data_IF_306930626765
#
_entry.id   IF_306930626765
#
_cell.length_a   1.000
_cell.length_b   1.000
_cell.length_c   1.000
_cell.angle_alpha   90.00
_cell.angle_beta   90.00
_cell.angle_gamma   90.00
#
_symmetry.space_group_name_H-M   'P 1'
#
loop_
_entity.id
_entity.type
_entity.pdbx_description
1 polymer ?
#
# COMPACT_ATOMS: atom_id res chain seq x y z
N UNK A 1 14.69 -4.86 -0.56
CA UNK A 1 13.67 -4.53 -0.75
C UNK A 1 13.52 -4.16 -2.38
N UNK A 2 13.19 -4.65 -3.00
CA UNK A 2 13.17 -4.13 -4.72
C UNK A 2 11.98 -2.87 -4.67
N UNK A 3 11.87 -1.95 -4.08
CA UNK A 3 11.76 -0.68 -4.44
C UNK A 3 11.50 -0.67 -6.17
N UNK A 4 11.37 0.61 -6.57
CA UNK A 4 11.50 1.54 -7.29
C UNK A 4 13.20 1.99 -7.24
N UNK A 5 13.20 2.08 -5.96
CA UNK A 5 14.85 2.72 -5.72
C UNK A 5 15.40 1.55 -4.89
N UNK A 6 16.41 0.68 -5.75
CA UNK A 6 17.10 -0.32 -5.47
C UNK A 6 18.62 0.52 -4.39
N UNK A 7 18.92 2.27 -4.64
CA UNK A 7 19.90 2.41 -4.07
C UNK A 7 19.78 2.67 -2.24
N UNK A 8 18.52 2.51 -1.72
CA UNK A 8 17.79 2.54 -0.41
C UNK A 8 18.59 1.24 0.53
N UNK A 9 18.78 0.52 -0.65
CA UNK A 9 19.76 -1.02 0.14
C UNK A 9 20.99 -1.07 -0.16
N UNK A 10 21.47 -0.02 -0.93
CA UNK A 10 22.96 -0.45 -0.86
C UNK A 10 23.54 -0.13 0.60
N UNK A 11 24.68 -0.51 0.72
CA UNK A 11 25.58 -0.74 1.64
C UNK A 11 25.82 0.22 2.42
N UNK A 12 26.38 1.63 1.91
CA UNK A 12 26.41 2.97 1.93
C UNK A 12 25.09 3.12 2.70
N UNK A 13 23.65 2.85 2.48
CA UNK A 13 22.70 3.59 3.26
C UNK A 13 22.29 2.58 3.92
N UNK A 14 23.08 1.22 4.12
CA UNK A 14 22.56 0.15 4.94
C UNK A 14 23.28 1.17 6.36
N UNK A 15 24.39 1.14 6.04
CA UNK A 15 25.73 1.58 7.03
C UNK A 15 25.52 2.90 7.87
N UNK A 16 24.23 3.92 6.74
CA UNK A 16 23.53 4.68 7.10
C UNK A 16 22.59 4.78 8.47
N UNK A 17 22.14 4.16 8.93
CA UNK A 17 20.87 3.88 9.75
C UNK A 17 21.27 2.54 11.10
N UNK A 18 20.73 2.48 11.68
CA UNK A 18 20.88 1.88 12.74
C UNK A 18 19.91 0.57 12.36
N UNK A 19 19.01 0.47 11.83
CA UNK A 19 18.49 -0.67 11.35
C UNK A 19 18.93 -1.33 10.39
N UNK A 20 19.32 -0.32 9.40
CA UNK A 20 20.52 -1.21 8.23
C UNK A 20 22.11 -1.87 8.64
N UNK A 21 22.59 -1.35 9.99
CA UNK A 21 23.37 -1.89 10.02
C UNK A 21 22.88 -3.50 11.02
N UNK A 22 21.81 -3.53 11.46
CA UNK A 22 21.46 -4.80 12.05
C UNK A 22 20.75 -5.35 10.75
N UNK A 23 20.14 -4.88 9.86
CA UNK A 23 20.55 -6.12 8.31
C UNK A 23 21.34 -6.32 8.27
N UNK A 24 22.70 -5.55 7.81
CA UNK A 24 23.92 -6.16 7.34
C UNK A 24 24.53 -7.17 8.02
N UNK A 25 24.18 -7.27 9.84
CA UNK A 25 24.61 -8.23 10.60
C UNK A 25 23.93 -9.59 10.54
N UNK A 26 22.34 -9.50 10.41
CA UNK A 26 21.82 -10.53 9.93
C UNK A 26 21.93 -11.18 8.76
N UNK A 27 22.07 -10.23 7.52
CA UNK A 27 22.85 -11.19 6.63
C UNK A 27 24.06 -12.06 6.51
N UNK A 28 24.96 -11.43 7.26
CA UNK A 28 26.37 -11.68 7.48
C UNK A 28 26.49 -13.18 8.45
N UNK A 29 25.44 -13.10 9.37
CA UNK A 29 25.65 -14.61 10.00
C UNK A 29 24.09 -15.02 9.60
N UNK A 30 23.73 -15.12 8.39
CA UNK A 30 22.54 -15.74 7.64
C UNK A 30 21.46 -16.30 8.66
N UNK A 31 20.81 -15.24 9.53
CA UNK A 31 19.78 -15.45 10.33
C UNK A 31 18.68 -16.44 9.70
N UNK A 32 18.17 -16.87 10.73
CA UNK A 32 16.98 -17.77 9.98
C UNK A 32 16.09 -16.63 8.96
N UNK A 33 15.60 -15.42 10.09
CA UNK A 33 14.95 -14.67 9.25
C UNK A 33 15.42 -13.82 7.86
N UNK A 34 17.05 -13.28 8.25
CA UNK A 34 17.44 -13.13 6.76
C UNK A 34 17.44 -14.07 5.60
N UNK A 35 17.46 -15.05 5.73
CA UNK A 35 17.19 -16.90 4.80
C UNK A 35 15.73 -16.67 4.20
N UNK A 36 14.51 -16.39 5.06
CA UNK A 36 13.16 -16.61 4.98
C UNK A 36 12.97 -15.69 4.02
N UNK A 37 13.52 -14.24 4.52
CA UNK A 37 13.00 -12.83 3.80
C UNK A 37 13.42 -12.71 2.04
N UNK A 38 15.04 -13.65 1.95
CA UNK A 38 15.57 -13.64 0.63
C UNK A 38 14.81 -14.98 -0.16
N UNK A 39 14.51 -15.54 0.41
CA UNK A 39 13.63 -16.74 0.20
C UNK A 39 12.06 -16.37 -0.79
N UNK A 40 10.99 -15.49 0.20
CA UNK A 40 9.93 -15.35 -0.32
C UNK A 40 10.00 -13.68 -1.51
N UNK A 41 11.54 -13.12 -1.45
CA UNK A 41 11.86 -12.45 -2.23
C UNK A 41 11.80 -12.94 -3.32
N UNK A 42 12.96 -14.04 -3.38
CA UNK A 42 13.16 -14.57 -4.71
C UNK A 42 12.05 -15.25 -5.48
N UNK A 43 11.46 -15.83 -4.61
CA UNK A 43 9.82 -16.61 -4.90
C UNK A 43 9.31 -15.32 -5.61
N UNK A 44 9.10 -14.63 -5.09
CA UNK A 44 7.64 -14.09 -5.66
C UNK A 44 8.42 -13.11 -6.88
N UNK A 45 9.13 -12.62 -7.29
CA UNK A 45 10.32 -12.15 -8.18
C UNK A 45 10.21 -12.92 -9.12
N UNK A 46 10.20 -13.86 -9.11
CA UNK A 46 9.97 -15.19 -10.58
C UNK A 46 8.27 -14.97 -10.67
N UNK A 47 8.00 -15.40 -9.82
CA UNK A 47 5.95 -15.39 -9.34
C UNK A 47 5.48 -13.95 -10.44
N UNK A 48 6.12 -13.46 -10.24
CA UNK A 48 5.01 -11.84 -10.20
C UNK A 48 5.27 -11.45 -11.69
N UNK A 49 5.78 -12.18 -12.68
CA UNK A 49 5.37 -11.80 -14.43
C UNK A 49 3.85 -12.81 -14.62
N UNK A 50 3.78 -14.00 -14.36
CA UNK A 50 2.83 -14.89 -13.88
C UNK A 50 1.43 -14.10 -13.13
N UNK A 51 1.68 -13.60 -12.63
CA UNK A 51 0.77 -12.69 -11.75
C UNK A 51 0.12 -11.70 -12.55
N UNK A 52 0.98 -10.74 -12.97
CA UNK A 52 1.00 -9.65 -13.96
C UNK A 52 0.16 -10.07 -14.98
N UNK A 53 0.55 -11.02 -15.88
CA UNK A 53 0.00 -11.87 -16.85
C UNK A 53 -1.45 -11.98 -16.76
N UNK A 54 -1.85 -12.79 -15.40
CA UNK A 54 -3.39 -13.16 -15.06
C UNK A 54 -4.23 -12.40 -15.07
N UNK A 55 -3.15 -11.02 -14.65
CA UNK A 55 -4.10 -9.92 -14.20
C UNK A 55 -4.62 -9.23 -15.69
N UNK A 56 -3.41 -8.73 -16.66
CA UNK A 56 -3.70 -8.11 -17.55
C UNK A 56 -4.97 -9.21 -18.33
N UNK A 57 -4.81 -10.20 -18.43
CA UNK A 57 -5.81 -11.14 -19.33
C UNK A 57 -7.24 -11.24 -18.51
N UNK A 58 -7.60 -10.64 -17.26
CA UNK A 58 -8.31 -10.86 -16.58
C UNK A 58 -9.27 -9.65 -17.03
N UNK A 59 -8.52 -8.70 -16.82
CA UNK A 59 -8.76 -6.78 -17.32
C UNK A 59 -9.53 -7.26 -18.66
N UNK A 60 -8.54 -7.81 -19.61
CA UNK A 60 -8.93 -7.73 -20.56
C UNK A 60 -10.44 -8.15 -21.42
N UNK A 61 -10.43 -9.02 -20.63
CA UNK A 61 -12.24 -10.39 -20.72
C UNK A 61 -12.80 -9.48 -19.93
N UNK A 62 -12.53 -8.63 -19.01
CA UNK A 62 -13.95 -7.88 -18.34
C UNK A 62 -14.21 -6.91 -19.47
N UNK A 63 -13.10 -6.26 -19.66
CA UNK A 63 -13.79 -5.09 -20.64
C UNK A 63 -14.49 -5.23 -22.35
N UNK A 64 -13.91 -6.60 -22.41
CA UNK A 64 -14.18 -6.78 -23.76
C UNK A 64 -16.12 -7.82 -23.88
N UNK A 65 -16.16 -8.03 -22.46
CA UNK A 65 -16.98 -8.79 -22.18
C UNK A 65 -18.13 -7.91 -21.77
N UNK A 66 -17.98 -6.60 -21.51
CA UNK A 66 -19.34 -5.24 -21.28
C UNK A 66 -19.74 -5.45 -22.34
N UNK A 67 -21.09 -5.02 -22.59
CA UNK A 67 -21.61 -4.61 -23.44
C UNK A 67 -22.61 -3.15 -22.88
N UNK A 68 -22.23 -2.84 -22.15
CA UNK A 68 -22.72 -1.66 -21.31
C UNK A 68 -21.47 -0.78 -20.73
N UNK A 69 -20.87 -0.25 -20.72
CA UNK A 69 -19.72 0.40 -19.98
C UNK A 69 -19.94 1.59 -18.91
N UNK A 70 -20.69 1.92 -19.99
CA UNK A 70 -21.90 3.58 -19.55
C UNK A 70 -22.37 3.33 -18.13
N UNK A 71 -23.27 2.03 -18.25
CA UNK A 71 -23.91 1.50 -16.74
C UNK A 71 -23.10 0.68 -15.73
N UNK A 72 -21.65 0.63 -16.17
CA UNK A 72 -20.54 -0.25 -15.40
C UNK A 72 -20.10 1.07 -14.41
N UNK A 73 -19.75 2.26 -15.21
CA UNK A 73 -18.85 3.33 -14.70
C UNK A 73 -19.96 4.06 -13.66
N UNK A 74 -21.26 4.41 -14.00
CA UNK A 74 -21.98 4.87 -13.55
C UNK A 74 -22.51 4.00 -12.05
N UNK A 75 -22.74 2.63 -11.83
CA UNK A 75 -22.66 1.78 -10.93
C UNK A 75 -21.50 1.75 -9.59
N UNK A 76 -20.45 2.03 -10.53
CA UNK A 76 -19.14 1.90 -9.46
C UNK A 76 -19.61 4.03 -8.78
N UNK A 77 -19.48 4.73 -9.71
CA UNK A 77 -19.62 6.12 -8.87
C UNK A 77 -20.67 6.29 -8.19
N UNK A 78 -21.93 5.55 -8.40
CA UNK A 78 -22.91 5.49 -7.00
C UNK A 78 -22.19 5.17 -6.25
N UNK A 79 -21.80 3.82 -6.18
CA UNK A 79 -21.15 3.11 -4.98
C UNK A 79 -19.50 3.73 -4.12
N UNK A 80 -18.92 4.13 -5.06
CA UNK A 80 -17.76 5.01 -4.10
C UNK A 80 -18.13 6.38 -3.95
N UNK A 81 -19.26 6.82 -4.68
CA UNK A 81 -19.92 8.12 -4.23
C UNK A 81 -18.64 9.79 -4.77
N UNK A 82 -17.98 9.26 -5.69
CA UNK A 82 -17.24 9.78 -6.33
C UNK A 82 -16.97 10.05 -7.90
N UNK A 83 -18.06 11.16 -8.61
CA UNK A 83 -18.04 11.16 -10.17
C UNK A 83 -16.93 11.48 -10.89
N UNK A 84 -15.92 12.05 -10.25
CA UNK A 84 -14.24 12.66 -10.32
C UNK A 84 -14.00 11.17 -11.15
N UNK A 85 -13.86 10.24 -9.83
CA UNK A 85 -13.31 8.83 -10.75
C UNK A 85 -13.76 8.01 -11.82
N UNK A 86 -14.86 8.72 -12.61
CA UNK A 86 -15.11 8.05 -13.90
C UNK A 86 -15.20 8.53 -15.63
N UNK A 87 -14.38 8.44 -16.30
CA UNK A 87 -14.47 9.06 -17.18
C UNK A 87 -15.65 10.01 -17.39
N UNK A 88 -15.64 10.93 -18.34
CA UNK A 88 -16.53 11.54 -18.91
C UNK A 88 -17.63 10.77 -20.10
N UNK A 89 -18.87 10.48 -19.71
CA UNK A 89 -19.75 9.73 -21.12
C UNK A 89 -19.45 9.62 -22.34
N UNK A 90 -18.77 10.82 -22.84
CA UNK A 90 -18.84 11.25 -24.09
C UNK A 90 -17.17 10.26 -24.78
N UNK A 91 -16.57 10.07 -23.75
CA UNK A 91 -15.03 9.18 -24.12
C UNK A 91 -15.25 7.78 -24.19
N UNK A 92 -16.22 7.32 -23.44
CA UNK A 92 -16.22 6.31 -22.78
C UNK A 92 -16.54 5.04 -24.13
N UNK A 93 -16.76 4.99 -25.20
CA UNK A 93 -16.64 4.04 -26.24
C UNK A 93 -15.23 4.71 -26.58
N UNK A 94 -14.46 5.51 -27.19
CA UNK A 94 -13.08 5.83 -27.41
C UNK A 94 -12.28 5.04 -26.11
N UNK A 95 -12.11 5.36 -25.41
CA UNK A 95 -10.85 4.63 -24.25
C UNK A 95 -11.44 3.05 -24.24
N UNK A 96 -12.55 2.64 -24.07
CA UNK A 96 -13.17 1.08 -24.80
C UNK A 96 -12.39 0.53 -25.66
N UNK A 97 -12.33 0.92 -27.01
CA UNK A 97 -11.81 0.30 -27.97
C UNK A 97 -10.21 0.69 -28.21
N UNK A 98 -9.83 1.90 -27.20
CA UNK A 98 -8.01 1.90 -27.00
C UNK A 98 -7.97 0.47 -25.76
N UNK A 99 -8.78 0.63 -25.02
CA UNK A 99 -8.14 -0.49 -23.85
C UNK A 99 -8.55 -1.94 -24.32
N UNK A 100 -9.38 -2.21 -25.37
CA UNK A 100 -9.45 -3.11 -25.97
C UNK A 100 -8.09 -3.55 -26.76
N UNK A 101 -7.20 -2.98 -26.54
CA UNK A 101 -5.60 -3.75 -26.80
C UNK A 101 -5.19 -4.03 -26.42
N UNK A 102 -4.37 -4.97 -26.18
CA UNK A 102 -3.72 -6.21 -25.25
C UNK A 102 -2.40 -4.95 -25.02
N UNK A 103 -1.78 -4.42 -26.22
CA UNK A 103 -0.58 -3.84 -25.75
C UNK A 103 -0.65 -2.64 -25.08
N UNK A 104 -1.99 -2.13 -25.14
CA UNK A 104 -2.12 -0.59 -25.01
C UNK A 104 -3.13 -1.12 -23.04
N UNK A 105 -3.44 -2.28 -22.74
CA UNK A 105 -3.79 -2.94 -21.52
C UNK A 105 -2.76 -2.97 -20.79
N UNK A 106 -1.66 -3.77 -21.58
CA UNK A 106 -0.32 -4.02 -20.60
C UNK A 106 0.06 -2.91 -20.11
N UNK A 107 0.55 -1.97 -21.00
CA UNK A 107 1.48 -0.72 -20.86
C UNK A 107 0.42 -0.07 -19.27
N UNK A 108 -0.85 0.30 -19.51
CA UNK A 108 -1.51 0.47 -18.02
C UNK A 108 -1.21 -0.05 -16.98
N UNK A 109 -1.44 -1.48 -16.91
CA UNK A 109 -1.22 -2.31 -15.90
C UNK A 109 0.08 -2.46 -15.82
N UNK A 110 1.17 -2.21 -16.61
CA UNK A 110 2.81 -2.32 -16.05
C UNK A 110 3.34 -0.72 -15.29
N UNK A 111 2.39 0.44 -15.34
CA UNK A 111 2.59 0.99 -14.85
C UNK A 111 1.95 1.44 -13.49
N UNK A 112 0.96 0.81 -13.60
CA UNK A 112 0.14 1.02 -12.40
C UNK A 112 1.08 -0.09 -11.43
N UNK A 113 1.03 -1.71 -11.53
CA UNK A 113 1.78 -2.26 -11.29
C UNK A 113 3.35 -2.12 -10.66
N UNK A 114 4.08 -1.18 -11.18
CA UNK A 114 5.58 -0.92 -11.11
C UNK A 114 5.35 0.48 -9.45
N UNK A 115 4.46 -0.23 -8.46
CA UNK A 115 4.15 0.82 -7.07
C UNK A 115 5.21 -0.36 -6.28
N UNK A 116 6.06 0.79 -5.31
CA UNK A 116 7.03 0.34 -3.95
C UNK A 116 5.50 -0.89 -3.44
N UNK A 117 4.57 -0.24 -3.07
CA UNK A 117 3.58 -0.91 -2.60
C UNK A 117 3.00 -2.35 -2.64
N UNK A 118 2.88 -2.69 -4.15
CA UNK A 118 2.61 -3.54 -4.64
C UNK A 118 3.80 -4.63 -4.41
N UNK A 119 5.42 -4.35 -5.58
CA UNK A 119 6.75 -5.02 -4.82
C UNK A 119 6.73 -5.31 -3.39
N UNK A 120 6.75 -4.63 -2.69
CA UNK A 120 6.72 -5.05 -1.28
C UNK A 120 5.74 -5.71 -0.61
N UNK A 121 4.39 -5.55 -1.00
CA UNK A 121 3.42 -6.48 -0.15
C UNK A 121 3.55 -7.81 -0.79
N UNK A 122 3.44 -8.19 -2.16
CA UNK A 122 3.43 -9.64 -2.81
C UNK A 122 4.43 -10.51 -2.08
N UNK A 123 5.70 -10.24 -1.85
CA UNK A 123 6.08 -11.46 -0.63
C UNK A 123 5.75 -11.51 0.59
N UNK A 124 5.20 -10.41 1.25
CA UNK A 124 4.73 -10.67 2.73
C UNK A 124 3.25 -11.17 2.38
N UNK A 125 2.22 -10.83 1.32
CA UNK A 125 1.28 -11.67 1.63
C UNK A 125 1.82 -13.38 1.10
N UNK A 126 2.34 -13.53 0.09
CA UNK A 126 2.99 -15.10 0.09
C UNK A 126 3.56 -15.61 1.23
N UNK A 127 3.99 -15.34 2.16
CA UNK A 127 4.18 -15.48 3.06
C UNK A 127 3.78 -16.13 4.40
N UNK A 128 2.43 -14.86 4.69
CA UNK A 128 1.60 -15.17 5.71
C UNK A 128 0.76 -16.05 5.09
N UNK A 129 0.06 -16.06 3.71
CA UNK A 129 -0.73 -17.06 3.36
C UNK A 129 -0.19 -18.23 3.44
N UNK A 130 1.37 -18.77 3.16
CA UNK A 130 2.03 -20.11 3.37
C UNK A 130 2.15 -20.20 4.66
N UNK A 131 2.35 -19.17 5.85
CA UNK A 131 2.73 -19.85 6.85
C UNK A 131 1.25 -19.90 7.96
N UNK A 132 -0.23 -19.37 7.35
CA UNK A 132 -0.74 -19.93 7.83
C UNK A 132 -1.63 -21.24 7.62
N UNK A 133 -1.19 -21.31 6.09
CA UNK A 133 -1.91 -22.48 5.60
C UNK A 133 -1.42 -23.79 6.71
N UNK A 134 0.18 -23.69 6.66
CA UNK A 134 1.12 -24.64 7.57
C UNK A 134 0.87 -25.04 8.91
N UNK A 135 0.76 -23.36 9.06
CA UNK A 135 -0.07 -23.21 10.63
C UNK A 135 -1.20 -24.10 11.38
N UNK A 136 -2.26 -24.24 10.32
CA UNK A 136 -3.48 -25.00 10.16
C UNK A 136 -3.60 -26.06 9.82
N UNK A 137 -2.70 -26.64 8.72
CA UNK A 137 -2.39 -28.13 8.21
C UNK A 137 -3.35 -28.06 6.87
N UNK A 138 -3.93 -26.95 6.48
CA UNK A 138 -4.30 -27.06 5.03
C UNK A 138 -3.20 -27.48 4.21
N UNK A 139 -3.90 -27.46 2.85
CA UNK A 139 -2.86 -28.06 1.30
C UNK A 139 -3.51 -27.30 0.19
N UNK A 140 -4.19 -26.22 0.16
CA UNK A 140 -5.07 -25.36 -0.33
C UNK A 140 -4.64 -25.52 -1.61
N UNK A 141 -5.32 -25.43 -3.35
CA UNK A 141 -4.93 -25.52 -4.40
C UNK A 141 -4.19 -24.13 -4.75
N UNK A 142 -3.12 -24.29 -5.70
CA UNK A 142 -2.28 -23.26 -6.06
C UNK A 142 -3.23 -22.01 -6.52
N UNK A 143 -4.37 -22.67 -7.25
CA UNK A 143 -5.03 -22.17 -7.76
C UNK A 143 -6.07 -20.77 -6.90
N UNK A 144 -6.99 -21.63 -5.91
CA UNK A 144 -7.26 -20.77 -4.24
C UNK A 144 -5.61 -19.84 -3.75
N UNK A 145 -5.24 -19.94 -3.50
CA UNK A 145 -3.88 -19.54 -3.02
C UNK A 145 -3.56 -18.24 -3.90
N UNK A 146 -3.43 -18.44 -4.96
CA UNK A 146 -2.64 -17.16 -6.35
C UNK A 146 -4.39 -16.50 -6.15
N UNK A 147 -5.55 -16.81 -6.90
CA UNK A 147 -6.42 -16.14 -6.46
C UNK A 147 -6.77 -15.42 -5.01
N UNK A 148 -6.85 -15.62 -3.84
CA UNK A 148 -6.93 -14.78 -2.38
C UNK A 148 -5.83 -13.68 -2.77
N UNK A 149 -3.88 -14.40 -2.49
CA UNK A 149 -3.33 -13.18 -3.03
C UNK A 149 -3.08 -12.25 -4.17
N UNK A 150 -3.48 -12.74 -5.52
CA UNK A 150 -3.41 -11.81 -6.46
C UNK A 150 -5.10 -10.97 -6.41
N UNK A 151 -5.87 -11.21 -6.18
CA UNK A 151 -7.32 -10.48 -5.21
C UNK A 151 -6.73 -9.11 -4.44
N UNK A 152 -5.79 -9.74 -3.61
CA UNK A 152 -5.65 -8.68 -2.18
C UNK A 152 -4.60 -7.33 -3.47
N UNK A 153 -3.39 -7.89 -4.18
CA UNK A 153 -2.66 -7.23 -4.61
C UNK A 153 -3.26 -6.11 -5.84
N UNK A 154 -4.07 -6.80 -6.34
CA UNK A 154 -5.05 -6.14 -7.36
C UNK A 154 -6.08 -5.20 -6.55
N UNK A 155 -6.50 -5.53 -5.26
CA UNK A 155 -7.32 -4.39 -4.57
C UNK A 155 -6.09 -3.19 -4.08
N UNK A 156 -4.96 -3.38 -3.94
CA UNK A 156 -4.08 -2.44 -3.18
C UNK A 156 -3.66 -1.92 -4.35
N UNK A 157 -3.32 -2.34 -5.25
CA UNK A 157 -2.89 -1.65 -6.92
C UNK A 157 -3.93 -0.51 -7.14
N UNK A 158 -5.12 -1.08 -7.20
CA UNK A 158 -6.31 0.43 -7.06
C UNK A 158 -6.24 1.41 -6.54
N UNK A 159 -5.08 1.50 -5.48
CA UNK A 159 -5.50 2.44 -4.69
C UNK A 159 -4.12 3.81 -5.58
N UNK A 160 -3.49 3.43 -6.37
CA UNK A 160 -2.30 3.86 -7.24
C UNK A 160 -3.14 4.48 -8.46
N UNK A 161 -3.93 4.04 -9.13
CA UNK A 161 -4.84 5.15 -10.09
C UNK A 161 -5.66 5.99 -9.58
N UNK A 162 -6.48 5.50 -8.43
CA UNK A 162 -7.18 6.31 -7.73
C UNK A 162 -6.27 7.77 -7.34
N UNK A 163 -5.21 7.76 -6.84
CA UNK A 163 -4.25 8.36 -5.89
C UNK A 163 -3.53 9.29 -7.13
N UNK A 164 -3.20 8.81 -8.63
CA UNK A 164 -3.05 9.22 -9.88
C UNK A 164 -4.13 10.37 -10.32
N UNK A 165 -5.62 10.05 -9.89
CA UNK A 165 -6.88 10.63 -10.64
C UNK A 165 -7.08 12.12 -9.68
N UNK A 166 -6.69 11.81 -8.28
CA UNK A 166 -7.37 12.61 -7.04
C UNK A 166 -5.71 13.57 -6.93
N UNK A 167 -4.56 13.40 -7.34
CA UNK A 167 -3.56 14.39 -7.12
C UNK A 167 -3.26 14.48 -8.25
N UNK A 168 -3.18 14.22 -9.64
CA UNK A 168 -2.74 14.48 -10.50
C UNK A 168 -1.52 15.01 -10.88
N UNK A 169 -0.59 13.71 -10.20
CA UNK A 169 0.83 13.84 -9.95
C UNK A 169 1.79 13.07 -11.10
N UNK A 170 1.00 11.95 -11.59
CA UNK A 170 1.95 11.01 -12.53
C UNK A 170 1.19 10.59 -13.64
N UNK A 171 1.48 10.41 -14.44
CA UNK A 171 0.94 9.53 -15.84
C UNK A 171 -0.92 10.27 -16.40
N UNK A 172 -0.65 12.01 -16.29
CA UNK A 172 -1.95 13.09 -16.64
C UNK A 172 -2.49 12.37 -17.90
N UNK A 173 -1.60 11.99 -18.91
CA UNK A 173 -2.14 11.42 -20.39
C UNK A 173 -3.27 10.56 -20.01
N UNK A 174 -3.17 9.90 -19.81
CA UNK A 174 -3.75 8.15 -19.02
C UNK A 174 -4.48 8.38 -17.85
N UNK A 175 -5.49 9.19 -17.21
CA UNK A 175 -6.37 9.51 -16.06
C UNK A 175 -7.41 9.18 -16.74
N UNK A 176 -8.08 9.26 -17.83
CA UNK A 176 -9.46 8.87 -18.50
C UNK A 176 -9.27 6.91 -18.24
N UNK A 177 -8.42 6.78 -19.00
CA UNK A 177 -8.01 4.77 -19.05
C UNK A 177 -8.15 4.84 -17.53
N UNK A 178 -7.09 5.58 -16.78
CA UNK A 178 -7.27 4.52 -15.26
C UNK A 178 -9.02 4.73 -14.86
N UNK A 179 -9.92 5.75 -14.72
CA UNK A 179 -10.87 6.06 -14.14
C UNK A 179 -11.83 5.33 -14.98
N UNK A 180 -11.28 5.01 -16.63
CA UNK A 180 -12.28 3.38 -16.94
C UNK A 180 -11.56 2.15 -16.58
N UNK A 181 -10.72 1.94 -15.88
CA UNK A 181 -10.59 0.49 -15.73
C UNK A 181 -10.91 0.51 -14.58
N UNK A 182 -10.63 1.22 -13.54
CA UNK A 182 -11.01 1.28 -12.07
C UNK A 182 -12.39 0.27 -11.37
N UNK A 183 -13.66 0.52 -11.83
CA UNK A 183 -14.66 -0.66 -11.49
C UNK A 183 -14.44 -1.60 -12.42
N UNK A 184 -13.94 -2.27 -13.23
CA UNK A 184 -13.65 -3.88 -13.50
C UNK A 184 -11.86 -4.10 -12.91
N UNK A 185 -11.28 -3.58 -12.54
CA UNK A 185 -10.02 -3.69 -11.60
C UNK A 185 -10.93 -4.36 -10.18
N UNK A 186 -11.52 -3.58 -9.16
CA UNK A 186 -12.28 -3.45 -7.98
C UNK A 186 -13.40 -5.09 -8.45
N UNK A 187 -14.24 -4.85 -9.64
CA UNK A 187 -14.34 -6.24 -10.25
C UNK A 187 -13.94 -7.40 -10.18
N UNK A 188 -12.70 -7.69 -10.60
CA UNK A 188 -11.34 -8.73 -10.23
C UNK A 188 -11.21 -9.39 -9.31
N UNK A 189 -10.22 -7.82 -8.37
CA UNK A 189 -9.87 -8.23 -7.21
C UNK A 189 -11.57 -9.43 -6.41
N UNK A 190 -12.56 -8.21 -5.79
CA UNK A 190 -13.69 -9.34 -5.95
C UNK A 190 -13.75 -10.53 -5.96
N UNK A 191 -13.77 -11.01 -6.84
CA UNK A 191 -13.58 -12.20 -7.30
C UNK A 191 -13.04 -13.26 -6.85
N UNK A 192 -11.62 -12.61 -7.12
CA UNK A 192 -10.57 -13.31 -6.68
C UNK A 192 -10.35 -13.61 -4.96
N UNK A 193 -10.86 -12.58 -4.22
CA UNK A 193 -10.65 -12.56 -3.37
C UNK A 193 -11.94 -13.64 -2.60
N UNK A 194 -12.96 -13.73 -3.30
CA UNK A 194 -14.30 -14.93 -2.86
C UNK A 194 -13.93 -16.09 -3.08
N UNK A 195 -12.80 -16.52 -3.81
CA UNK A 195 -12.65 -17.81 -3.73
C UNK A 195 -11.78 -18.52 -2.76
N UNK A 196 -11.78 -17.32 -1.72
CA UNK A 196 -10.75 -17.46 0.22
C UNK A 196 -11.99 -18.53 0.60
N UNK A 197 -13.30 -17.61 -0.05
CA UNK A 197 -14.81 -18.04 1.19
C UNK A 197 -15.69 -16.48 1.30
N UNK A 198 -17.09 -16.95 1.59
CA UNK A 198 -17.41 -15.68 1.92
C UNK A 198 -17.11 -14.93 2.87
N UNK A 199 -16.20 -15.14 3.97
CA UNK A 199 -16.00 -14.42 5.45
C UNK A 199 -14.80 -14.07 5.19
N UNK A 200 -13.85 -14.02 3.91
CA UNK A 200 -12.54 -13.54 3.20
C UNK A 200 -13.02 -12.55 2.80
N UNK A 201 -14.16 -12.69 1.70
CA UNK A 201 -14.96 -11.57 0.86
C UNK A 201 -15.56 -10.12 1.90
N UNK A 202 -16.49 -10.67 2.80
CA UNK A 202 -17.21 -9.94 3.56
C UNK A 202 -15.84 -8.76 4.26
N UNK A 203 -14.53 -9.63 5.11
CA UNK A 203 -13.70 -8.74 5.20
C UNK A 203 -13.02 -7.92 4.24
N UNK A 204 -13.02 -8.50 3.30
CA UNK A 204 -12.52 -7.04 2.08
C UNK A 204 -13.29 -6.12 1.95
N UNK A 205 -14.89 -6.23 1.87
CA UNK A 205 -15.67 -5.03 1.98
C UNK A 205 -15.80 -4.15 2.51
N UNK A 206 -15.56 -4.91 3.86
CA UNK A 206 -15.52 -4.31 5.27
C UNK A 206 -14.51 -3.06 5.17
N UNK A 207 -13.33 -3.46 4.72
CA UNK A 207 -12.03 -2.72 4.83
C UNK A 207 -11.76 -1.67 3.70
N UNK A 208 -12.54 -1.97 2.39
CA UNK A 208 -12.71 -1.24 1.65
C UNK A 208 -13.42 0.06 1.91
N UNK A 209 -14.46 -0.24 2.70
CA UNK A 209 -15.88 0.72 2.90
C UNK A 209 -15.01 1.64 3.44
N UNK A 210 -13.73 0.67 4.75
CA UNK A 210 -13.07 2.00 5.92
C UNK A 210 -12.20 2.36 5.28
N UNK A 211 -11.45 2.31 3.98
CA UNK A 211 -10.42 2.85 3.39
C UNK A 211 -11.26 3.98 2.48
N UNK A 212 -12.42 3.74 2.40
CA UNK A 212 -13.48 5.17 1.20
C UNK A 212 -13.69 5.90 2.63
N UNK A 213 -13.53 5.91 3.77
CA UNK A 213 -13.75 7.06 4.42
C UNK A 213 -12.51 8.04 5.01
N UNK A 214 -11.67 6.80 5.11
CA UNK A 214 -10.07 7.38 4.87
C UNK A 214 -9.54 8.65 3.44
N UNK A 215 -10.26 8.09 2.58
CA UNK A 215 -9.76 8.33 1.41
C UNK A 215 -11.15 9.84 1.76
N UNK A 216 -11.94 10.01 1.92
CA UNK A 216 -12.82 11.38 1.94
C UNK A 216 -12.58 12.17 2.68
N UNK A 217 -11.59 11.60 3.98
CA UNK A 217 -11.08 12.74 5.07
C UNK A 217 -9.71 13.28 4.56
N UNK A 218 -9.02 12.41 3.62
CA UNK A 218 -7.54 12.90 3.19
C UNK A 218 -8.37 14.28 2.24
N UNK A 219 -9.40 13.92 1.03
CA UNK A 219 -9.48 15.09 0.17
C UNK A 219 -9.52 16.10 0.92
N UNK A 220 -11.17 15.92 2.21
CA UNK A 220 -11.30 17.30 3.24
C UNK A 220 -10.14 18.23 3.83
N UNK A 221 -9.04 17.61 4.38
CA UNK A 221 -8.00 17.99 4.60
C UNK A 221 -7.34 18.50 3.49
N UNK A 222 -6.57 18.27 2.28
CA UNK A 222 -5.97 18.97 1.18
C UNK A 222 -6.81 20.27 1.14
N UNK A 223 -8.13 20.33 1.28
CA UNK A 223 -8.95 21.85 0.77
C UNK A 223 -8.68 22.43 2.21
N UNK A 224 -8.46 22.27 3.27
CA UNK A 224 -8.58 22.84 4.74
C UNK A 224 -7.37 22.58 5.70
N UNK A 225 -5.90 22.35 5.01
CA UNK A 225 -4.49 21.83 5.87
C UNK A 225 -4.98 22.74 6.91
N UNK A 226 -5.20 23.71 7.64
CA UNK A 226 -5.60 24.31 8.88
C UNK A 226 -6.28 23.33 9.78
N UNK A 227 -7.30 22.69 9.51
CA UNK A 227 -8.59 21.80 10.15
C UNK A 227 -7.36 20.76 10.51
N UNK A 228 -6.28 20.21 10.54
CA UNK A 228 -5.82 18.95 10.89
C UNK A 228 -5.68 18.45 11.87
N UNK A 229 -6.15 17.69 12.56
CA UNK A 229 -6.36 17.60 14.36
C UNK A 229 -5.92 15.76 14.00
N UNK A 230 -5.67 15.37 15.56
CA UNK A 230 -5.14 13.74 15.94
C UNK A 230 -6.56 12.42 15.18
N UNK A 231 -7.52 13.03 15.57
CA UNK A 231 -8.76 12.69 15.38
C UNK A 231 -8.99 12.07 13.48
N UNK A 232 -8.77 13.37 12.61
CA UNK A 232 -9.01 13.33 11.66
C UNK A 232 -7.21 12.29 10.75
N UNK A 233 -6.39 12.98 11.24
CA UNK A 233 -5.29 12.11 11.03
C UNK A 233 -5.33 10.58 11.29
N UNK A 234 -5.71 9.81 12.58
CA UNK A 234 -6.08 8.73 12.67
C UNK A 234 -6.90 8.07 11.65
N UNK A 235 -8.24 9.02 11.19
CA UNK A 235 -9.12 8.64 10.03
C UNK A 235 -8.68 8.42 8.76
N UNK A 236 -7.46 9.38 8.40
CA UNK A 236 -6.90 9.27 7.45
C UNK A 236 -5.77 7.88 6.71
N UNK A 237 -5.32 7.46 8.19
CA UNK A 237 -4.32 7.17 8.34
C UNK A 237 -5.26 5.49 7.83
N UNK A 238 -6.66 5.58 8.52
CA UNK A 238 -7.36 4.45 8.37
C UNK A 238 -7.09 3.49 6.49
N UNK A 239 -6.92 4.50 5.95
CA UNK A 239 -7.19 3.74 4.64
C UNK A 239 -5.80 2.84 4.65
N UNK A 240 -4.13 2.94 4.97
CA UNK A 240 -3.59 1.98 5.00
C UNK A 240 -3.76 0.73 5.87
N UNK A 241 -4.35 1.30 6.86
CA UNK A 241 -4.54 0.04 8.18
C UNK A 241 -6.01 -0.63 8.08
N UNK A 242 -6.96 -0.04 7.06
CA UNK A 242 -8.12 -1.13 6.21
C UNK A 242 -7.82 -1.92 5.28
N UNK A 243 -6.89 -1.54 4.73
CA UNK A 243 -6.49 -1.96 3.26
C UNK A 243 -5.61 -3.30 3.72
N UNK A 244 -4.67 -2.92 4.13
CA UNK A 244 -3.12 -3.81 4.86
C UNK A 244 -3.79 -4.92 6.05
N UNK A 245 -4.67 -4.21 7.04
CA UNK A 245 -4.87 -4.84 7.72
C UNK A 245 -6.05 -6.07 7.48
N UNK A 246 -6.90 -5.54 6.33
CA UNK A 246 -7.64 -6.51 5.86
C UNK A 246 -6.78 -7.57 5.03
N UNK A 247 -5.92 -7.53 4.46
CA UNK A 247 -5.56 -8.29 3.32
C UNK A 247 -4.50 -9.01 4.16
N UNK A 248 -3.96 -8.71 5.15
CA UNK A 248 -3.32 -9.63 6.24
C UNK A 248 -4.30 -10.52 7.07
N UNK A 249 -5.45 -10.19 7.29
CA UNK A 249 -6.61 -11.09 7.87
C UNK A 249 -6.76 -12.08 6.99
N UNK A 250 -6.85 -11.53 5.66
CA UNK A 250 -7.20 -12.88 4.72
C UNK A 250 -6.02 -13.50 4.48
N UNK A 251 -5.35 -13.26 4.54
CA UNK A 251 -4.09 -14.33 3.98
C UNK A 251 -4.53 -15.45 5.21
N UNK A 252 -4.82 -15.35 6.35
CA UNK A 252 -5.17 -16.49 7.17
C UNK A 252 -6.56 -17.01 6.99
N UNK A 253 -7.46 -16.80 5.76
CA UNK A 253 -8.47 -16.83 5.52
C UNK A 253 -9.87 -16.45 6.68
N UNK A 254 -9.34 -15.15 6.86
CA UNK A 254 -10.15 -14.92 8.39
C UNK A 254 -10.26 -15.53 9.12
N UNK A 255 -9.25 -16.91 9.52
CA UNK A 255 -9.18 -17.56 10.65
C UNK A 255 -8.44 -17.19 12.06
N UNK A 256 -8.87 -17.40 13.07
CA UNK A 256 -8.45 -17.09 14.40
C UNK A 256 -7.69 -17.91 14.80
N UNK A 257 -6.26 -17.94 15.29
CA UNK A 257 -6.09 -17.07 16.02
C UNK A 257 -5.38 -16.03 14.91
N UNK A 258 -4.76 -16.41 14.03
CA UNK A 258 -4.03 -15.51 12.63
C UNK A 258 -4.20 -14.32 12.08
N UNK A 259 -6.42 -14.21 11.96
CA UNK A 259 -6.48 -13.41 10.92
C UNK A 259 -6.76 -12.13 11.90
N UNK A 260 -6.92 -12.15 12.76
CA UNK A 260 -6.46 -11.15 14.28
C UNK A 260 -5.52 -10.49 14.28
N UNK A 261 -4.26 -11.37 14.49
CA UNK A 261 -3.12 -11.31 14.49
C UNK A 261 -2.46 -10.08 13.55
N UNK A 262 -2.70 -11.18 12.24
CA UNK A 262 -1.82 -10.66 10.80
C UNK A 262 -2.47 -9.47 10.82
N UNK A 263 -3.88 -9.29 10.93
CA UNK A 263 -4.91 -7.81 11.05
C UNK A 263 -4.11 -6.85 11.46
N UNK A 264 -3.78 -6.73 12.94
CA UNK A 264 -3.10 -5.63 13.72
C UNK A 264 -1.54 -5.83 13.18
N UNK A 265 -1.01 -6.93 13.14
CA UNK A 265 0.57 -6.41 12.24
C UNK A 265 0.75 -5.70 10.90
N UNK A 266 -0.05 -6.35 10.01
CA UNK A 266 -0.33 -5.79 8.60
C UNK A 266 -0.33 -4.15 8.97
N UNK A 267 -1.32 -3.61 9.66
CA UNK A 267 -2.20 -2.42 10.13
C UNK A 267 -1.09 -1.65 10.07
N UNK A 268 -0.67 -1.80 11.76
CA UNK A 268 0.53 -0.67 12.05
C UNK A 268 1.93 -1.20 11.15
N UNK A 269 2.61 -2.01 10.67
CA UNK A 269 3.41 -2.26 9.86
C UNK A 269 3.46 -1.17 8.62
N UNK A 270 1.59 -0.80 8.03
CA UNK A 270 1.14 -0.61 6.74
C UNK A 270 1.12 1.22 7.23
N UNK A 271 0.64 1.84 8.82
CA UNK A 271 0.59 2.89 9.14
C UNK A 271 2.06 3.41 9.67
N UNK A 272 3.44 2.44 9.89
CA UNK A 272 4.77 3.01 9.96
C UNK A 272 5.27 3.19 8.74
N UNK A 273 5.49 2.55 7.80
CA UNK A 273 5.69 2.58 6.11
C UNK A 273 5.00 3.84 5.12
N UNK A 274 3.85 4.09 6.03
CA UNK A 274 3.01 5.71 5.27
C UNK A 274 3.92 7.09 6.39
N UNK A 275 4.53 7.04 7.46
CA UNK A 275 5.10 7.84 7.95
C UNK A 275 6.39 7.77 7.04
N UNK A 276 7.28 7.11 6.62
CA UNK A 276 8.43 7.20 5.78
C UNK A 276 8.28 7.67 4.25
N UNK A 277 7.11 7.24 3.85
CA UNK A 277 6.29 7.94 2.54
C UNK A 277 6.26 8.97 2.51
N UNK A 278 5.63 9.89 3.57
CA UNK A 278 5.78 11.53 3.90
C UNK A 278 6.53 11.87 3.88
N UNK A 279 8.22 11.53 4.09
CA UNK A 279 9.04 11.76 4.53
C UNK A 279 9.92 12.18 3.00
N UNK A 280 10.02 10.65 2.13
CA UNK A 280 10.05 11.09 0.76
C UNK A 280 9.37 11.91 0.05
N UNK A 281 8.03 11.65 -0.22
CA UNK A 281 7.57 12.91 -0.95
C UNK A 281 7.63 13.91 -0.44
N UNK A 282 8.01 14.41 0.48
CA UNK A 282 8.27 15.88 1.45
C UNK A 282 9.59 16.16 0.20
N UNK A 283 10.54 15.16 0.67
CA UNK A 283 11.50 15.59 -0.22
C UNK A 283 11.66 15.39 -1.58
N UNK A 284 10.86 14.53 -2.34
CA UNK A 284 10.84 14.95 -3.91
C UNK A 284 9.90 15.80 -4.53
N UNK A 285 9.14 16.38 -3.42
CA UNK A 285 7.95 17.23 -3.64
C UNK A 285 8.94 18.62 -3.44
N UNK A 286 9.47 18.89 -2.52
CA UNK A 286 10.05 19.95 -1.70
C UNK A 286 9.27 20.98 -0.99
N UNK A 287 8.60 19.97 -0.57
CA UNK A 287 7.42 20.88 0.92
C UNK A 287 6.28 19.75 1.42
N UNK A 288 6.05 19.94 2.75
CA UNK A 288 5.70 19.03 3.19
C UNK A 288 4.14 18.56 2.83
N UNK A 289 3.66 17.11 2.68
CA UNK A 289 2.57 16.81 2.21
C UNK A 289 1.41 16.86 3.34
N UNK A 290 0.64 16.98 2.47
CA UNK A 290 -0.63 17.08 3.02
C UNK A 290 -2.06 16.26 2.71
N UNK A 291 -2.59 15.93 3.09
CA UNK A 291 -2.52 15.94 4.63
C UNK A 291 -1.00 14.84 5.22
N UNK A 292 -0.93 14.88 6.09
CA UNK A 292 0.51 14.37 7.11
C UNK A 292 0.65 14.42 8.32
N UNK A 293 1.62 13.65 8.86
CA UNK A 293 1.78 13.39 10.33
C UNK A 293 2.55 14.41 10.51
N UNK A 294 3.85 14.89 9.99
CA UNK A 294 4.37 16.10 9.31
C UNK A 294 3.82 17.44 9.61
N UNK A 295 3.17 17.33 8.89
CA UNK A 295 2.37 18.82 8.79
C UNK A 295 1.26 18.77 10.09
N UNK A 296 0.91 17.98 10.54
CA UNK A 296 0.18 17.84 11.95
C UNK A 296 1.02 18.05 13.17
N UNK A 297 2.36 17.98 13.08
CA UNK A 297 3.18 18.09 14.68
C UNK A 297 3.49 19.59 14.05
N UNK A 298 3.81 20.07 12.99
CA UNK A 298 4.77 21.19 12.74
C UNK A 298 3.76 22.45 12.98
N UNK A 299 2.05 22.07 12.64
CA UNK A 299 1.15 23.42 13.22
C UNK A 299 0.98 23.12 14.13
N UNK A 300 0.92 22.27 14.79
CA UNK A 300 0.84 22.42 16.68
C UNK A 300 2.31 22.51 17.71
N UNK A 301 3.44 22.60 17.12
CA UNK A 301 4.69 22.95 17.67
C UNK A 301 5.29 24.32 16.76
N UNK A 302 5.05 24.64 15.61
CA UNK A 302 5.25 26.13 14.78
C UNK A 302 6.94 26.04 14.21
N UNK A 303 6.94 24.29 14.36
CA UNK A 303 8.11 24.04 13.54
C UNK A 303 8.15 22.66 12.34
N UNK A 304 8.94 22.77 11.63
CA UNK A 304 8.52 21.65 11.00
C UNK A 304 9.67 20.94 11.02
N UNK A 305 10.95 21.38 11.24
CA UNK A 305 11.81 20.20 11.81
C UNK A 305 11.26 19.19 13.14
N UNK A 306 10.55 19.84 13.67
CA UNK A 306 10.21 19.33 14.94
C UNK A 306 9.13 18.37 14.59
N UNK A 307 8.39 18.77 13.20
CA UNK A 307 7.25 17.76 12.59
C UNK A 307 7.51 16.53 12.17
N UNK A 308 8.36 16.61 12.15
CA UNK A 308 9.24 15.56 11.19
C UNK A 308 9.90 14.54 12.07
N UNK A 309 10.28 15.26 13.33
CA UNK A 309 11.40 14.31 14.40
C UNK A 309 9.91 13.42 15.11
N UNK A 310 9.00 14.51 15.13
CA UNK A 310 7.87 13.49 16.14
C UNK A 310 7.33 12.61 15.24
N UNK A 311 6.93 12.70 13.54
CA UNK A 311 6.73 11.73 13.04
C UNK A 311 7.61 10.09 12.85
N UNK A 312 8.72 10.28 13.25
CA UNK A 312 9.68 9.40 13.31
C UNK A 312 9.39 8.65 14.75
N UNK A 313 9.10 9.14 15.41
CA UNK A 313 8.67 8.51 17.18
C UNK A 313 7.16 7.79 16.92
N UNK A 314 6.31 8.72 16.29
CA UNK A 314 5.14 8.24 15.70
C UNK A 314 5.06 6.92 15.18
N UNK A 315 6.34 6.96 14.03
CA UNK A 315 6.29 5.74 12.94
C UNK A 315 7.06 4.50 14.12
N UNK A 316 7.91 4.80 14.95
CA UNK A 316 8.40 3.77 16.04
C UNK A 316 7.23 3.10 16.71
N UNK A 317 6.30 3.82 17.21
CA UNK A 317 4.88 3.69 17.61
C UNK A 317 4.66 2.15 17.24
N UNK A 318 4.19 2.59 15.98
CA UNK A 318 3.34 2.20 15.15
C UNK A 318 4.08 0.44 15.02
N UNK A 319 5.73 0.49 14.81
CA UNK A 319 6.38 -0.89 14.90
C UNK A 319 5.95 -1.53 15.86
N UNK A 320 5.94 -1.08 16.96
CA UNK A 320 5.92 -1.47 18.55
C UNK A 320 5.02 -2.66 18.57
N UNK A 321 3.34 -1.79 18.53
CA UNK A 321 2.46 -2.34 18.06
C UNK A 321 2.22 -3.35 17.07
N UNK A 322 3.12 -3.34 15.82
CA UNK A 322 2.97 -4.16 14.73
C UNK A 322 4.02 -5.41 15.51
N UNK A 323 5.24 -4.98 16.10
CA UNK A 323 5.51 -6.19 17.18
C UNK A 323 4.90 -7.19 17.73
N UNK A 324 3.74 -6.19 19.32
CA UNK A 324 3.44 -7.04 19.77
C UNK A 324 2.28 -7.78 18.77
N UNK A 325 2.03 -7.67 17.71
CA UNK A 325 1.51 -8.44 16.66
C UNK A 325 2.63 -10.06 17.08
N UNK A 326 3.42 -9.59 16.31
CA UNK A 326 4.43 -10.93 15.75
C UNK A 326 4.86 -11.85 17.54
N UNK A 327 4.46 -10.92 18.74
CA UNK A 327 4.84 -11.55 19.99
C UNK A 327 3.57 -12.50 20.06
N UNK A 328 2.20 -12.02 19.57
CA UNK A 328 1.19 -12.93 19.48
C UNK A 328 0.93 -14.28 18.96
N UNK A 329 1.97 -14.61 17.98
CA UNK A 329 2.05 -15.74 16.93
C UNK A 329 2.48 -17.15 17.86
N UNK A 330 1.50 -17.55 17.77
CA UNK A 330 1.77 -19.01 18.26
C UNK A 330 3.49 -20.01 18.07
N UNK A 331 3.16 -20.42 19.11
CA UNK A 331 4.87 -20.83 19.14
C UNK A 331 5.41 -21.75 18.35
N UNK A 332 4.41 -22.86 17.72
CA UNK A 332 4.81 -23.61 16.33
C UNK A 332 4.81 -22.40 15.00
N UNK A 333 4.67 -21.31 14.90
CA UNK A 333 4.24 -20.63 13.42
C UNK A 333 5.68 -20.18 13.43
N UNK A 334 6.18 -21.26 11.93
CA UNK A 334 7.38 -21.00 11.88
C UNK A 334 7.84 -19.49 10.65
N UNK A 335 7.06 -18.50 10.35
CA UNK A 335 7.84 -17.14 9.76
C UNK A 335 7.94 -16.07 11.06
N UNK A 336 7.71 -16.46 12.59
CA UNK A 336 7.84 -15.62 12.75
C UNK A 336 9.46 -14.64 12.88
N UNK A 337 10.27 -15.36 12.64
CA UNK A 337 11.78 -15.02 12.12
C UNK A 337 11.84 -14.02 10.83
N UNK A 338 10.98 -14.17 9.71
CA UNK A 338 10.46 -13.66 8.72
C UNK A 338 10.10 -12.57 8.90
N UNK A 339 9.00 -12.17 9.93
CA UNK A 339 8.21 -11.05 9.77
C UNK A 339 9.23 -9.73 11.23
N UNK A 340 9.72 -10.75 12.15
CA UNK A 340 10.94 -9.94 12.76
C UNK A 340 12.01 -8.97 11.74
N UNK A 341 12.34 -9.53 10.74
CA UNK A 341 13.17 -9.31 9.79
C UNK A 341 12.92 -7.99 9.11
N UNK A 342 11.44 -8.50 8.54
CA UNK A 342 10.62 -7.12 7.75
C UNK A 342 10.91 -6.09 8.38
N UNK A 343 10.41 -6.25 9.68
CA UNK A 343 10.03 -4.90 10.49
C UNK A 343 11.28 -4.24 10.07
N UNK A 344 12.59 -4.80 10.08
CA UNK A 344 13.80 -4.06 10.41
C UNK A 344 14.43 -3.70 9.16
N UNK A 345 14.06 -4.09 8.00
CA UNK A 345 13.31 -3.43 6.60
C UNK A 345 12.97 -1.99 6.60
N UNK A 346 11.79 -1.93 7.24
CA UNK A 346 10.64 -0.86 7.65
C UNK A 346 11.37 0.11 8.22
N UNK A 347 12.01 -0.39 8.89
CA UNK A 347 12.61 1.09 10.39
C UNK A 347 13.79 1.37 9.54
N UNK A 348 14.68 0.47 8.31
CA UNK A 348 15.30 1.05 7.98
C UNK A 348 14.89 2.15 6.85
N UNK A 349 14.10 1.93 6.10
CA UNK A 349 13.34 2.75 4.95
C UNK A 349 12.86 3.85 6.05
N UNK A 350 12.43 4.41 6.81
CA UNK A 350 12.00 5.32 7.14
C UNK A 350 13.28 6.02 8.47
N UNK A 351 14.16 5.15 8.91
CA UNK A 351 15.21 6.40 9.00
C UNK A 351 16.20 6.62 8.17
N UNK A 352 16.61 5.86 6.87
CA UNK A 352 17.14 6.56 5.55
C UNK A 352 16.52 7.75 5.24
N UNK A 353 15.04 7.74 5.07
CA UNK A 353 14.39 9.11 4.23
C UNK A 353 14.62 10.36 5.45
N UNK A 354 14.38 10.11 6.65
CA UNK A 354 14.62 11.35 7.65
C UNK A 354 15.63 11.49 7.70
N UNK A 355 17.15 10.64 7.54
CA UNK A 355 18.62 10.64 7.42
C UNK A 355 18.73 12.11 6.11
N UNK A 356 18.51 11.53 4.96
CA UNK A 356 18.36 12.51 4.18
C UNK A 356 17.79 13.51 4.02
N UNK A 357 16.54 13.69 4.16
CA UNK A 357 15.53 15.27 4.89
C UNK A 357 16.68 16.12 6.06
N UNK A 358 17.17 15.24 6.81
CA UNK A 358 18.15 16.22 8.03
C UNK A 358 19.32 16.44 7.17
N UNK A 359 19.94 15.92 6.07
CA UNK A 359 21.36 16.19 5.09
C UNK A 359 20.70 17.40 4.18
N UNK A 360 19.60 17.35 3.56
CA UNK A 360 19.32 18.27 2.87
C UNK A 360 18.78 19.27 3.31
N UNK A 361 18.35 19.47 4.78
CA UNK A 361 18.03 20.51 5.58
C UNK A 361 17.18 21.78 5.12
N UNK A 362 15.98 21.23 4.68
CA UNK A 362 14.83 22.10 3.37
C UNK A 362 13.81 23.04 4.37
N UNK A 363 14.15 22.92 5.94
CA UNK A 363 13.26 23.10 6.81
C UNK A 363 12.29 24.72 6.58
N UNK A 364 13.71 25.72 6.14
CA UNK A 364 13.03 26.76 5.94
C UNK A 364 12.51 27.32 4.95
N UNK A 365 12.18 26.64 3.74
CA UNK A 365 11.71 26.57 2.65
C UNK A 365 10.28 26.54 3.03
N UNK A 366 10.42 24.68 3.70
CA UNK A 366 9.22 24.14 3.81
C UNK A 366 8.48 24.59 4.54
N UNK A 367 8.83 25.54 5.62
CA UNK A 367 8.16 26.53 7.04
C UNK A 367 7.48 27.56 5.97
N UNK A 368 8.02 27.96 5.15
CA UNK A 368 7.45 29.05 4.14
C UNK A 368 6.07 28.63 3.55
N UNK A 369 6.70 27.30 2.78
CA UNK A 369 5.34 26.88 2.27
C UNK A 369 4.10 26.24 2.73
N UNK A 370 4.28 26.36 3.79
CA UNK A 370 3.56 25.67 4.51
C UNK A 370 2.78 26.39 5.04
N UNK A 371 3.24 27.70 6.01
CA UNK A 371 2.38 29.17 6.09
C UNK A 371 1.53 29.59 5.04
N UNK A 372 2.61 29.34 4.04
CA UNK A 372 1.53 29.86 2.33
C UNK A 372 0.03 29.17 2.21
N UNK A 373 -0.03 27.40 2.45
CA UNK A 373 -0.40 26.86 2.33
C UNK A 373 -2.07 26.86 3.15
N UNK A 374 -1.43 27.39 4.95
CA UNK A 374 -2.48 27.56 5.94
C UNK A 374 -2.96 28.70 5.57
N UNK A 375 -2.76 29.65 5.43
CA UNK A 375 -3.19 30.88 5.35
C UNK A 375 -4.36 31.33 4.25
N UNK A 376 -4.62 29.98 3.11
CA UNK A 376 -5.33 30.11 2.10
C UNK A 376 -6.72 29.46 2.81
#
# INVERSE_FOLDING_TARGET
>A
MSGKDESIFSKEALMGTQAGKDIMKQGLLRSKGYKQFNQYKEKTEQEFGAFAKRFIMSLHAAINADSNPASTMQKFADEVGASELVPEAGSIPDIKARLSSPDVLQDRVARILNSNFVKMTFPVFNALYDGASEYFGDSPSQEKRDAVIDGHIIAIDLSEPMDRIVDRDEDLEYLEDYKFMNPYILGIARNKISQGGDAVLKAFEEGFKDARIGQYIDVKLKMKPASINDENMNDCYKKYRAVMGTAGRNMALNRRPLGDIFHLGMAKAGEGVGCGNEIEDAIKNGAVKVPSWPLYYALNTGDVRRGFELTMQKSELYLEEAEMAVKMLPGNFQLKPFLEFLFLTVRHYNQYWYNELVKRAPFADFQKKMEAAVAK
#
